data_IF_947253995554
#
_entry.id   IF_947253995554
#
_cell.length_a   1.000
_cell.length_b   1.000
_cell.length_c   1.000
_cell.angle_alpha   90.00
_cell.angle_beta   90.00
_cell.angle_gamma   90.00
#
_symmetry.space_group_name_H-M   'P 1'
#
loop_
_entity.id
_entity.type
_entity.pdbx_description
1 polymer ?
#
# COMPACT_ATOMS: atom_id res chain seq x y z
N UNK A 1 -2.80 11.42 22.83
CA UNK A 1 -0.74 11.00 23.75
C UNK A 1 -1.46 9.81 24.31
N UNK A 2 -2.23 9.78 25.41
CA UNK A 2 -2.91 8.17 26.02
C UNK A 2 -3.52 7.61 25.12
N UNK A 3 -3.75 7.98 24.60
CA UNK A 3 -4.61 7.18 23.33
C UNK A 3 -3.79 6.22 22.56
N UNK A 4 -3.21 7.02 21.79
CA UNK A 4 -1.81 6.96 21.16
C UNK A 4 -0.78 5.57 21.96
N UNK A 5 -0.38 5.60 22.64
CA UNK A 5 0.22 4.86 23.22
C UNK A 5 -0.53 3.52 24.03
N UNK A 6 -1.55 3.78 24.03
CA UNK A 6 -2.59 2.46 24.48
C UNK A 6 -2.81 1.89 22.86
N UNK A 7 -3.36 2.49 21.89
CA UNK A 7 -3.18 1.86 20.51
C UNK A 7 -1.59 1.44 20.26
N UNK A 8 -0.81 1.49 21.07
CA UNK A 8 0.56 1.54 20.31
C UNK A 8 0.82 0.09 21.64
N UNK A 9 0.00 -0.75 22.16
CA UNK A 9 0.35 -1.50 23.19
C UNK A 9 0.79 -1.21 24.42
N UNK A 10 1.28 0.27 24.66
CA UNK A 10 2.08 0.14 26.06
C UNK A 10 0.88 -0.31 27.05
N UNK A 11 1.38 -0.46 28.34
CA UNK A 11 0.63 -0.89 29.85
C UNK A 11 0.03 0.65 30.80
N UNK A 12 -0.95 0.34 30.95
CA UNK A 12 -1.75 1.27 31.54
C UNK A 12 -0.97 1.99 32.77
N UNK A 13 0.35 1.40 33.30
CA UNK A 13 0.83 1.91 34.54
C UNK A 13 2.07 2.56 33.66
N UNK A 14 2.72 2.60 32.38
CA UNK A 14 3.14 3.07 31.49
C UNK A 14 3.00 4.30 30.88
N UNK A 15 1.47 4.32 30.97
CA UNK A 15 0.89 5.33 29.83
C UNK A 15 0.16 6.34 31.50
N UNK A 16 0.08 5.49 32.36
CA UNK A 16 0.27 6.46 33.73
C UNK A 16 1.27 7.80 33.94
N UNK A 17 2.37 6.81 34.39
CA UNK A 17 3.26 7.63 34.26
C UNK A 17 4.03 8.29 33.58
N UNK A 18 3.86 8.41 32.01
CA UNK A 18 4.58 8.98 30.97
C UNK A 18 3.25 10.72 30.70
N UNK A 19 1.92 10.37 31.19
CA UNK A 19 0.89 10.91 30.89
C UNK A 19 0.49 11.52 32.45
N UNK A 20 0.85 11.62 33.57
CA UNK A 20 0.24 11.68 34.37
C UNK A 20 -1.59 11.42 34.70
N UNK A 21 -1.89 10.89 34.06
CA UNK A 21 -3.22 10.17 33.79
C UNK A 21 -3.47 9.14 34.50
N UNK A 22 -4.39 9.17 35.41
CA UNK A 22 -4.66 7.65 36.47
C UNK A 22 -5.12 6.55 35.50
N UNK A 23 -4.66 5.37 36.23
CA UNK A 23 -4.96 4.20 35.03
C UNK A 23 -6.66 4.16 34.74
N UNK A 24 -7.41 3.91 36.21
CA UNK A 24 -8.38 4.32 35.85
C UNK A 24 -9.52 4.56 35.00
N UNK A 25 -8.81 6.32 34.73
CA UNK A 25 -9.69 7.29 33.85
C UNK A 25 -9.41 6.49 32.35
N UNK A 26 -7.58 6.07 32.59
CA UNK A 26 -7.34 5.87 31.37
C UNK A 26 -8.15 4.48 30.51
N UNK A 27 -8.80 3.62 31.15
CA UNK A 27 -9.17 2.30 31.07
C UNK A 27 -10.59 3.09 31.06
N UNK A 28 -11.78 3.63 31.57
CA UNK A 28 -12.66 4.41 30.97
C UNK A 28 -13.00 4.89 29.80
N UNK A 29 -11.96 5.85 29.62
CA UNK A 29 -11.41 6.35 28.50
C UNK A 29 -11.97 5.82 27.45
N UNK A 30 -10.76 4.46 27.69
CA UNK A 30 -10.51 3.22 26.19
C UNK A 30 -11.94 2.99 25.93
N UNK A 31 -12.60 2.35 27.18
CA UNK A 31 -14.10 1.90 26.78
C UNK A 31 -14.79 3.17 26.25
N UNK A 32 -15.03 3.76 26.73
CA UNK A 32 -16.33 5.16 26.49
C UNK A 32 -15.64 5.22 24.76
N UNK A 33 -14.48 5.68 24.56
CA UNK A 33 -14.20 6.25 23.16
C UNK A 33 -13.92 5.01 22.39
N UNK A 34 -13.81 3.67 22.67
CA UNK A 34 -13.59 2.63 21.60
C UNK A 34 -12.18 2.66 21.25
N UNK A 35 -11.14 2.92 22.15
CA UNK A 35 -9.89 2.78 21.81
C UNK A 35 -9.33 1.12 21.86
N UNK A 36 -8.78 0.87 21.01
CA UNK A 36 -8.25 -0.42 20.50
C UNK A 36 -7.05 -1.29 20.87
N UNK A 37 -6.66 -1.78 21.94
CA UNK A 37 -5.63 -1.87 22.46
C UNK A 37 -4.36 -2.04 21.50
N UNK A 38 -3.21 -2.02 21.18
CA UNK A 38 -2.48 -2.68 20.36
C UNK A 38 -2.62 -2.80 18.90
N UNK A 39 -3.75 -1.81 18.24
CA UNK A 39 -3.81 -1.74 17.00
C UNK A 39 -2.74 -1.32 16.12
N UNK A 40 -1.67 -0.47 16.53
CA UNK A 40 -0.69 -0.22 16.04
C UNK A 40 0.66 -0.99 16.24
N UNK A 41 0.63 -1.96 17.17
CA UNK A 41 2.03 -2.61 17.69
C UNK A 41 2.36 -3.39 16.23
N UNK A 42 1.88 -4.11 15.53
CA UNK A 42 2.72 -4.72 14.56
C UNK A 42 3.03 -3.65 13.71
N UNK A 43 2.73 -2.21 13.46
CA UNK A 43 3.22 -1.80 12.78
C UNK A 43 4.77 -0.74 13.11
N UNK A 44 4.17 -0.67 14.90
CA UNK A 44 5.70 -0.23 15.64
C UNK A 44 6.81 -1.38 15.19
N UNK A 45 6.85 -2.97 15.48
CA UNK A 45 7.24 -3.72 14.90
C UNK A 45 8.24 -3.89 13.78
N UNK A 46 7.24 -3.72 12.85
CA UNK A 46 8.14 -3.64 11.29
C UNK A 46 8.56 -2.90 11.09
N UNK A 47 8.41 -1.40 12.08
CA UNK A 47 8.79 -0.02 11.43
C UNK A 47 10.43 -0.17 12.35
N UNK A 48 10.50 -0.86 13.44
CA UNK A 48 11.88 -0.88 14.07
C UNK A 48 12.76 -2.56 13.36
N UNK A 49 11.77 -2.95 12.49
CA UNK A 49 12.66 -4.01 11.88
C UNK A 49 13.67 -3.13 10.85
N UNK A 50 12.47 -2.39 9.99
CA UNK A 50 12.89 -2.02 8.24
C UNK A 50 13.92 -1.14 8.95
N UNK A 51 14.41 -0.25 10.20
CA UNK A 51 15.14 0.46 10.55
C UNK A 51 16.41 -0.54 11.11
N UNK A 52 16.52 -1.69 11.42
CA UNK A 52 17.65 -2.22 12.13
C UNK A 52 18.22 -3.03 10.31
N UNK A 53 17.62 -3.07 9.75
CA UNK A 53 17.89 -3.61 8.42
C UNK A 53 18.31 -2.60 8.08
N UNK A 54 18.02 -1.09 7.59
CA UNK A 54 18.76 -0.30 6.94
C UNK A 54 19.88 0.61 7.52
N UNK A 55 20.06 0.00 9.10
CA UNK A 55 21.68 0.27 9.48
C UNK A 55 22.21 0.01 9.74
N UNK A 56 22.39 -2.16 8.22
CA UNK A 56 23.40 -2.43 8.19
C UNK A 56 23.90 -2.12 6.64
N UNK A 57 22.29 -1.13 6.13
CA UNK A 57 23.27 -0.40 4.41
C UNK A 57 24.08 0.00 4.66
N UNK A 58 25.13 0.51 3.26
CA UNK A 58 25.50 1.65 2.89
C UNK A 58 24.58 2.88 2.45
N UNK A 59 25.07 4.01 2.15
CA UNK A 59 24.06 4.94 2.33
C UNK A 59 23.55 5.37 0.86
N UNK A 60 24.26 4.49 -0.31
CA UNK A 60 23.73 4.42 -1.73
C UNK A 60 22.43 3.69 -1.69
N UNK A 61 22.79 2.44 -0.96
CA UNK A 61 21.64 1.58 -0.60
C UNK A 61 20.49 1.88 -0.31
N UNK A 62 20.87 2.49 0.97
CA UNK A 62 19.51 3.34 1.57
C UNK A 62 18.86 4.56 0.66
N UNK A 63 19.35 5.19 0.33
CA UNK A 63 19.23 6.65 -0.91
C UNK A 63 18.14 5.75 -1.81
N UNK A 64 18.61 4.52 -2.57
CA UNK A 64 17.79 3.47 -3.68
C UNK A 64 16.69 2.66 -2.77
N UNK A 65 17.05 2.15 -1.72
CA UNK A 65 15.29 1.96 -0.67
C UNK A 65 14.52 2.90 -0.90
N UNK A 66 14.88 4.49 -0.73
CA UNK A 66 13.57 5.23 -0.25
C UNK A 66 13.12 5.83 -1.13
N UNK A 67 13.83 5.85 -2.28
CA UNK A 67 13.88 6.24 -3.67
C UNK A 67 12.62 5.42 -3.95
N UNK A 68 12.71 3.64 -3.86
CA UNK A 68 11.81 2.36 -4.78
C UNK A 68 10.12 3.04 -3.66
N UNK A 69 10.57 3.05 -2.16
CA UNK A 69 9.78 2.85 -1.28
C UNK A 69 8.51 4.56 -1.51
N UNK A 70 9.10 5.35 -2.02
CA UNK A 70 7.95 6.81 -2.64
C UNK A 70 8.06 6.60 -3.72
N UNK A 71 8.36 6.25 -4.70
CA UNK A 71 8.27 5.66 -5.81
C UNK A 71 6.63 4.61 -5.74
N UNK A 72 6.89 3.72 -5.33
CA UNK A 72 5.81 2.90 -4.75
C UNK A 72 4.60 3.22 -4.11
N UNK A 73 5.00 3.92 -3.02
CA UNK A 73 3.67 4.79 -2.78
C UNK A 73 2.74 5.90 -3.37
N UNK A 74 3.68 6.70 -4.55
CA UNK A 74 3.23 7.61 -5.45
C UNK A 74 2.30 6.91 -6.39
N UNK A 75 2.63 5.66 -6.65
CA UNK A 75 1.68 4.36 -7.60
C UNK A 75 0.49 4.31 -7.13
N UNK A 76 0.77 3.70 -5.92
CA UNK A 76 -0.48 3.73 -5.08
C UNK A 76 -1.82 4.74 -5.10
N UNK A 77 -1.32 5.52 -4.73
CA UNK A 77 -1.70 6.75 -4.94
C UNK A 77 -2.38 7.29 -6.47
N UNK A 78 -1.37 7.30 -7.33
CA UNK A 78 -2.14 7.20 -8.88
C UNK A 78 -3.15 6.62 -8.94
N UNK A 79 -2.65 5.62 -8.41
CA UNK A 79 -3.94 4.29 -9.18
C UNK A 79 -5.52 4.88 -8.25
N UNK A 80 -5.59 4.96 -7.09
CA UNK A 80 -6.57 5.23 -5.87
C UNK A 80 -7.10 6.10 -7.26
N UNK A 81 -6.65 6.85 -7.47
CA UNK A 81 -7.16 8.43 -8.39
C UNK A 81 -7.36 8.37 -9.46
N UNK A 82 -6.60 7.05 -10.27
CA UNK A 82 -7.53 6.70 -11.38
C UNK A 82 -8.50 5.81 -11.76
N UNK A 83 -8.78 5.09 -10.21
CA UNK A 83 -9.94 4.17 -10.30
C UNK A 83 -11.16 5.36 -9.83
N UNK A 84 -11.03 6.25 -8.94
CA UNK A 84 -12.32 7.22 -8.56
C UNK A 84 -12.48 7.82 -10.07
N UNK A 85 -11.42 7.91 -10.66
CA UNK A 85 -11.98 8.59 -11.98
C UNK A 85 -12.84 8.36 -12.87
N UNK A 86 -11.91 6.93 -13.18
CA UNK A 86 -12.79 5.52 -14.35
C UNK A 86 -14.08 5.70 -13.60
N UNK A 87 -14.32 5.15 -12.23
CA UNK A 87 -15.56 4.60 -11.75
C UNK A 87 -16.57 6.02 -11.46
N UNK A 88 -16.11 7.07 -11.80
CA UNK A 88 -16.92 8.56 -11.71
C UNK A 88 -17.35 8.69 -13.17
N UNK A 89 -16.32 8.20 -14.61
CA UNK A 89 -16.80 8.69 -15.60
C UNK A 89 -17.44 7.37 -16.04
N UNK A 90 -17.08 6.27 -15.45
CA UNK A 90 -18.18 4.74 -16.04
C UNK A 90 -19.59 5.17 -15.14
N UNK A 91 -20.01 5.99 -14.06
CA UNK A 91 -21.20 6.18 -13.79
C UNK A 91 -21.87 7.25 -14.62
N UNK A 92 -21.07 8.39 -15.11
CA UNK A 92 -21.66 9.59 -16.45
C UNK A 92 -21.87 8.46 -17.37
N UNK A 93 -21.16 7.61 -18.41
CA UNK A 93 -21.78 7.17 -19.36
C UNK A 93 -22.53 5.95 -19.20
N UNK A 94 -23.18 5.63 -17.54
CA UNK A 94 -24.38 4.63 -17.00
C UNK A 94 -25.34 5.57 -17.49
N UNK A 95 -25.57 6.99 -17.48
CA UNK A 95 -26.57 8.20 -17.27
C UNK A 95 -26.73 8.53 -18.61
N UNK A 96 -25.83 8.32 -19.72
CA UNK A 96 -25.65 8.48 -20.96
C UNK A 96 -25.81 7.65 -22.47
N UNK A 97 -25.20 6.30 -22.03
CA UNK A 97 -24.73 5.54 -22.81
C UNK A 97 -25.75 4.85 -23.29
N UNK A 98 -26.56 4.83 -24.47
CA UNK A 98 -27.20 3.51 -25.03
C UNK A 98 -26.35 2.61 -25.48
N UNK A 99 -25.31 2.54 -25.52
CA UNK A 99 -24.34 1.33 -26.37
C UNK A 99 -23.48 0.59 -25.30
N UNK A 100 -23.72 -0.70 -24.85
CA UNK A 100 -23.23 -1.75 -24.03
C UNK A 100 -21.67 -2.17 -23.93
N UNK A 101 -21.04 -1.61 -25.23
CA UNK A 101 -19.63 -1.83 -25.46
C UNK A 101 -18.59 -1.54 -24.85
N UNK A 102 -18.88 -0.14 -24.55
CA UNK A 102 -17.69 0.71 -23.75
C UNK A 102 -18.01 1.09 -22.22
N UNK A 103 -19.38 0.30 -21.75
CA UNK A 103 -19.22 0.42 -20.28
C UNK A 103 -18.66 -1.21 -20.05
N UNK A 104 -18.63 -1.90 -21.17
CA UNK A 104 -18.14 -3.46 -20.38
C UNK A 104 -16.77 -3.13 -20.76
N UNK A 105 -15.86 -2.26 -21.68
CA UNK A 105 -14.59 -2.13 -21.07
C UNK A 105 -13.93 -1.22 -19.88
N UNK A 106 -14.64 0.11 -19.75
CA UNK A 106 -14.22 0.55 -18.27
C UNK A 106 -14.62 -0.44 -17.49
N UNK A 107 -15.74 -1.43 -17.02
CA UNK A 107 -15.89 -2.05 -15.98
C UNK A 107 -14.75 -3.20 -15.92
N UNK A 108 -13.65 -3.93 -17.13
CA UNK A 108 -13.06 -4.65 -16.91
C UNK A 108 -12.04 -4.09 -16.93
N UNK A 109 -11.53 -2.80 -17.21
CA UNK A 109 -10.16 -1.66 -16.78
C UNK A 109 -10.58 -1.46 -15.22
N UNK A 110 -11.69 -1.52 -14.53
CA UNK A 110 -11.94 -0.69 -13.21
C UNK A 110 -11.39 -2.61 -12.65
N UNK A 111 -11.77 -3.65 -12.47
CA UNK A 111 -12.00 -4.73 -12.10
C UNK A 111 -10.16 -5.00 -12.07
N UNK A 112 -9.49 -4.69 -13.25
CA UNK A 112 -8.04 -5.67 -13.38
C UNK A 112 -7.53 -4.76 -12.74
N UNK A 113 -7.53 -3.49 -12.75
CA UNK A 113 -6.99 -2.26 -11.18
C UNK A 113 -7.29 -3.00 -10.10
N UNK A 114 -8.16 -2.82 -10.12
CA UNK A 114 -9.19 -3.48 -8.34
C UNK A 114 -7.79 -4.50 -7.82
N UNK A 115 -7.44 -5.48 -9.06
CA UNK A 115 -7.11 -7.13 -8.74
C UNK A 115 -5.44 -6.77 -8.54
N UNK A 116 -5.08 -5.91 -9.67
CA UNK A 116 -3.71 -5.33 -9.75
C UNK A 116 -2.89 -5.18 -8.29
N UNK A 117 -3.94 -4.23 -7.56
CA UNK A 117 -3.46 -3.21 -6.36
C UNK A 117 -4.10 -3.81 -5.30
N UNK A 118 -4.61 -5.37 -5.37
CA UNK A 118 -5.02 -5.95 -4.14
C UNK A 118 -6.18 -5.40 -3.59
N UNK A 119 -6.41 -4.45 -4.34
CA UNK A 119 -8.12 -3.86 -3.17
C UNK A 119 -9.28 -4.54 -3.24
N UNK A 120 -8.67 -5.32 -4.25
CA UNK A 120 -10.44 -6.57 -4.33
C UNK A 120 -9.90 -7.80 -4.32
N UNK A 121 -9.68 -9.02 -4.04
CA UNK A 121 -9.56 -10.35 -4.05
C UNK A 121 -10.10 -11.11 -4.74
N UNK A 122 -9.82 -11.56 -6.37
CA UNK A 122 -10.97 -12.71 -7.08
C UNK A 122 -11.13 -14.17 -6.57
N UNK A 123 -12.05 -14.16 -5.97
CA UNK A 123 -12.77 -15.22 -5.78
C UNK A 123 -12.72 -16.30 -6.76
N UNK A 124 -12.66 -15.92 -8.14
CA UNK A 124 -12.52 -16.95 -9.01
C UNK A 124 -11.09 -17.02 -9.80
N UNK A 125 -10.44 -17.89 -9.83
CA UNK A 125 -9.47 -18.08 -10.55
C UNK A 125 -9.42 -17.61 -11.98
N UNK A 126 -8.43 -17.00 -12.58
CA UNK A 126 -8.16 -16.39 -14.12
C UNK A 126 -8.25 -17.45 -14.92
N UNK A 127 -9.27 -17.83 -15.55
CA UNK A 127 -8.86 -18.84 -16.85
C UNK A 127 -7.57 -18.62 -17.60
N UNK A 128 -7.19 -19.69 -18.16
CA UNK A 128 -5.98 -19.57 -18.37
C UNK A 128 -5.70 -18.98 -19.84
N UNK A 129 -5.15 -18.04 -19.88
CA UNK A 129 -5.03 -16.56 -21.35
C UNK A 129 -3.75 -17.44 -22.32
N UNK A 130 -4.55 -18.02 -23.61
CA UNK A 130 -3.28 -18.42 -23.89
C UNK A 130 -2.44 -17.52 -24.21
N UNK A 131 -1.06 -17.19 -24.12
CA UNK A 131 -0.12 -16.00 -24.44
C UNK A 131 0.31 -16.43 -26.13
N UNK A 132 -0.16 -15.59 -27.15
CA UNK A 132 1.05 -16.16 -28.03
C UNK A 132 2.15 -15.12 -27.87
N UNK A 133 3.08 -15.63 -27.46
CA UNK A 133 4.69 -15.06 -27.40
C UNK A 133 5.42 -14.74 -29.09
N UNK A 134 5.00 -13.61 -29.55
CA UNK A 134 6.25 -13.49 -30.51
C UNK A 134 8.02 -12.96 -29.92
N UNK A 135 8.71 -13.74 -30.33
CA UNK A 135 9.78 -13.37 -29.30
C UNK A 135 10.76 -12.30 -30.79
N UNK A 136 11.17 -11.49 -29.94
CA UNK A 136 11.96 -10.56 -30.28
C UNK A 136 13.34 -10.69 -29.85
N UNK A 137 14.34 -10.93 -30.68
CA UNK A 137 15.23 -11.25 -29.95
C UNK A 137 16.23 -10.09 -29.97
N UNK A 138 16.27 -9.19 -29.21
CA UNK A 138 17.50 -8.66 -28.41
C UNK A 138 17.82 -8.70 -27.00
N UNK A 139 19.26 -8.92 -27.26
CA UNK A 139 20.19 -9.54 -26.44
C UNK A 139 20.23 -7.99 -25.35
N UNK A 140 19.71 -8.42 -24.18
CA UNK A 140 20.16 -7.25 -22.87
C UNK A 140 21.21 -6.79 -22.59
N UNK A 141 21.81 -5.50 -22.79
CA UNK A 141 23.20 -5.17 -23.04
C UNK A 141 24.09 -5.71 -21.61
N UNK A 142 25.12 -6.08 -21.72
CA UNK A 142 26.12 -6.78 -20.30
C UNK A 142 26.56 -5.63 -20.10
N UNK A 143 26.72 -5.97 -18.41
CA UNK A 143 27.58 -5.07 -17.19
C UNK A 143 28.87 -4.45 -17.93
N UNK A 144 29.35 -5.33 -18.66
CA UNK A 144 30.54 -5.12 -19.48
C UNK A 144 30.68 -4.38 -20.22
N UNK A 145 29.52 -3.74 -21.17
CA UNK A 145 29.34 -2.77 -21.82
C UNK A 145 29.23 -1.26 -21.45
N UNK A 146 28.80 -1.34 -19.87
CA UNK A 146 28.66 -0.21 -19.74
C UNK A 146 30.37 0.35 -18.96
N UNK A 147 31.36 -0.47 -18.46
CA UNK A 147 32.65 0.66 -18.30
C UNK A 147 33.37 0.94 -19.35
N UNK A 148 33.15 0.37 -20.46
CA UNK A 148 34.11 0.39 -21.80
C UNK A 148 34.12 1.73 -22.92
N UNK A 149 33.39 2.66 -21.99
CA UNK A 149 33.17 4.19 -22.60
C UNK A 149 33.63 4.86 -21.46
N UNK A 150 35.33 5.01 -21.15
CA UNK A 150 36.37 5.56 -21.34
C UNK A 150 37.46 5.91 -22.37
#
# INVERSE_FOLDING_TARGET
>A
VAQAMFEGGASLQEISFKTDIDRSTISKKAKKLGWEKGVNQQLIADEVRVETEKSTLNQQQVEYHDFQVSSQLALIKDIERFSSNAMRKAGELLQVSESGSDFKALVEGVDRISVTNKINERHAKPSQVQQNTQINNEQPRTLDDFYRQE
#
